data_IF_477179495459
#
_entry.id   IF_477179495459
#
_cell.length_a   1.000
_cell.length_b   1.000
_cell.length_c   1.000
_cell.angle_alpha   90.00
_cell.angle_beta   90.00
_cell.angle_gamma   90.00
#
_symmetry.space_group_name_H-M   'P 1'
#
loop_
_entity.id
_entity.type
_entity.pdbx_description
1 polymer ?
#
# COMPACT_ATOMS: atom_id res chain seq x y z
N UNK A 1 -25.59 21.63 -4.90
CA UNK A 1 -23.99 21.97 -5.07
C UNK A 1 -23.56 20.25 -5.87
N UNK A 2 -22.71 20.37 -7.03
CA UNK A 2 -22.34 19.24 -7.68
C UNK A 2 -21.11 18.93 -7.40
N UNK A 3 -20.47 18.62 -6.24
CA UNK A 3 -18.94 18.04 -6.09
C UNK A 3 -18.58 17.78 -7.33
N UNK A 4 -17.39 17.52 -8.20
CA UNK A 4 -16.44 17.20 -9.20
C UNK A 4 -16.59 16.07 -9.13
N UNK A 5 -17.09 15.74 -10.85
CA UNK A 5 -16.81 14.82 -11.46
C UNK A 5 -15.55 14.25 -11.37
N UNK A 6 -14.87 13.16 -10.39
CA UNK A 6 -13.75 12.34 -9.58
C UNK A 6 -13.44 11.39 -11.08
N UNK A 7 -14.11 11.03 -11.34
CA UNK A 7 -13.43 10.00 -12.67
C UNK A 7 -14.73 8.81 -12.79
N UNK A 8 -14.63 7.55 -13.29
CA UNK A 8 -15.16 6.61 -13.25
C UNK A 8 -15.27 5.81 -12.10
N UNK A 9 -16.15 5.25 -11.32
CA UNK A 9 -16.07 4.53 -10.17
C UNK A 9 -15.06 3.46 -10.19
N UNK A 10 -14.06 3.28 -9.51
CA UNK A 10 -12.90 2.23 -9.30
C UNK A 10 -14.10 1.23 -9.26
N UNK A 11 -14.10 0.43 -10.30
CA UNK A 11 -14.14 -1.33 -10.06
C UNK A 11 -13.58 -1.97 -10.84
N UNK A 12 -13.13 -3.01 -9.27
CA UNK A 12 -11.97 -4.08 -9.69
C UNK A 12 -10.35 -3.49 -9.54
N UNK A 13 -9.29 -4.35 -10.02
CA UNK A 13 -8.33 -3.81 -9.94
C UNK A 13 -7.86 -2.86 -10.93
N UNK A 14 -7.27 -1.98 -10.89
CA UNK A 14 -6.45 -1.31 -11.71
C UNK A 14 -5.33 -0.28 -10.90
N UNK A 15 -4.65 -0.14 -12.35
CA UNK A 15 -2.90 0.42 -11.68
C UNK A 15 -2.68 1.52 -12.26
N UNK A 16 -2.10 2.40 -11.61
CA UNK A 16 -1.67 3.65 -12.49
C UNK A 16 -1.17 4.64 -11.13
N UNK A 17 -1.19 5.54 -11.37
CA UNK A 17 -0.31 7.14 -10.14
C UNK A 17 -2.20 7.58 -9.70
N UNK A 18 -1.77 7.89 -8.46
CA UNK A 18 -2.87 9.11 -7.71
C UNK A 18 -2.49 10.46 -8.60
N UNK A 19 -3.75 10.87 -8.84
CA UNK A 19 -3.67 12.22 -9.21
C UNK A 19 -4.07 13.25 -8.40
N UNK A 20 -5.58 13.18 -7.65
CA UNK A 20 -5.41 14.07 -6.96
C UNK A 20 -6.26 13.29 -5.58
N UNK A 21 -6.66 14.04 -4.38
CA UNK A 21 -7.71 13.81 -3.53
C UNK A 21 -8.75 14.64 -3.22
N UNK A 22 -9.59 14.32 -3.35
CA UNK A 22 -11.27 14.97 -2.90
C UNK A 22 -12.09 14.80 -1.43
N UNK A 23 -11.86 16.10 -1.30
CA UNK A 23 -12.78 15.92 0.21
C UNK A 23 -14.49 15.20 0.56
N UNK A 24 -14.73 14.30 1.15
CA UNK A 24 -16.48 14.27 1.11
C UNK A 24 -17.22 15.13 1.91
N UNK A 25 -18.27 15.41 1.74
CA UNK A 25 -19.01 16.08 2.50
C UNK A 25 -19.33 15.42 3.85
N UNK A 26 -18.91 14.05 3.69
CA UNK A 26 -18.87 12.92 5.03
C UNK A 26 -17.11 13.12 5.75
N UNK A 27 -16.91 13.28 6.32
CA UNK A 27 -15.61 13.04 6.83
C UNK A 27 -15.07 12.37 7.54
N UNK A 28 -15.42 11.01 7.28
CA UNK A 28 -14.67 9.59 7.29
C UNK A 28 -14.35 9.16 6.44
N UNK A 29 -14.57 10.17 4.92
CA UNK A 29 -14.52 9.60 4.13
C UNK A 29 -13.78 10.59 3.07
N UNK A 30 -12.56 9.95 2.19
CA UNK A 30 -11.90 10.50 1.48
C UNK A 30 -12.03 9.76 -0.37
N UNK A 31 -12.01 10.46 -1.33
CA UNK A 31 -12.02 9.98 -3.04
C UNK A 31 -10.38 10.62 -3.04
N UNK A 32 -10.17 8.94 -3.91
CA UNK A 32 -8.87 9.41 -4.03
C UNK A 32 -9.00 9.13 -5.70
N UNK A 33 -8.79 10.20 -7.07
CA UNK A 33 -8.16 10.16 -8.31
C UNK A 33 -6.61 9.15 -8.75
N UNK A 34 -7.24 7.79 -9.30
CA UNK A 34 -6.60 7.00 -9.57
C UNK A 34 -5.85 7.74 -11.31
N UNK A 35 -5.02 7.77 -12.20
CA UNK A 35 -4.90 7.66 -13.23
C UNK A 35 -4.44 6.67 -14.05
N UNK A 36 -5.12 6.23 -14.82
CA UNK A 36 -4.25 4.74 -15.43
C UNK A 36 -3.85 5.07 -17.06
N UNK A 37 -2.73 4.13 -17.51
CA UNK A 37 -2.44 4.00 -18.47
C UNK A 37 -3.47 4.25 -19.88
N UNK A 38 -4.98 3.79 -19.59
CA UNK A 38 -6.12 4.38 -20.38
C UNK A 38 -6.06 5.75 -20.48
N UNK A 39 -5.75 6.62 -20.10
CA UNK A 39 -6.07 8.06 -19.93
C UNK A 39 -7.57 8.26 -19.02
N UNK A 40 -8.24 7.23 -18.93
CA UNK A 40 -9.09 7.79 -17.76
C UNK A 40 -8.92 7.49 -16.12
N UNK A 41 -9.74 8.90 -15.97
CA UNK A 41 -9.28 8.96 -14.28
C UNK A 41 -10.57 7.63 -13.28
N UNK A 42 -10.16 6.74 -12.66
CA UNK A 42 -10.86 6.68 -12.16
C UNK A 42 -11.17 6.78 -10.42
N UNK A 43 -11.98 6.98 -9.60
CA UNK A 43 -12.51 7.24 -8.29
C UNK A 43 -12.77 5.85 -7.40
N UNK A 44 -11.90 5.95 -6.11
CA UNK A 44 -11.82 5.47 -5.06
C UNK A 44 -12.61 5.57 -3.99
N UNK A 45 -13.27 5.78 -3.13
CA UNK A 45 -13.45 6.35 -1.99
C UNK A 45 -13.00 5.24 -1.06
N UNK A 46 -12.52 6.07 0.14
CA UNK A 46 -11.54 5.31 1.12
C UNK A 46 -12.45 5.47 2.49
N UNK A 47 -13.20 5.12 3.69
CA UNK A 47 -13.24 5.32 5.02
C UNK A 47 -11.64 5.75 6.10
N UNK A 48 -11.66 6.64 6.16
CA UNK A 48 -10.16 6.71 6.62
C UNK A 48 -10.15 6.61 7.93
N UNK A 49 -11.10 6.63 8.67
CA UNK A 49 -11.25 6.10 9.99
C UNK A 49 -11.14 4.33 10.23
N UNK A 50 -11.73 4.03 9.48
CA UNK A 50 -11.28 2.64 9.68
C UNK A 50 -10.55 1.81 9.28
N UNK A 51 -9.90 2.98 7.62
CA UNK A 51 -8.81 2.25 6.89
C UNK A 51 -7.62 3.83 7.42
N UNK A 52 -6.71 4.03 8.10
CA UNK A 52 -5.79 5.13 8.45
C UNK A 52 -4.83 4.72 7.79
N UNK A 53 -4.29 3.24 8.06
CA UNK A 53 -3.25 2.95 6.83
C UNK A 53 -3.36 2.72 5.53
N UNK A 54 -4.31 2.92 4.90
CA UNK A 54 -4.77 2.77 3.20
C UNK A 54 -4.66 4.64 3.27
N UNK A 55 -5.04 5.09 4.43
CA UNK A 55 -5.08 6.46 3.89
C UNK A 55 -3.54 7.23 4.08
N UNK A 56 -2.71 6.53 5.17
CA UNK A 56 -1.59 6.93 5.02
C UNK A 56 -0.65 6.08 3.75
N UNK A 57 -0.67 5.23 3.11
CA UNK A 57 -0.32 4.24 1.86
C UNK A 57 -0.28 5.66 0.72
N UNK A 58 -1.88 6.06 0.53
CA UNK A 58 -2.42 7.12 -0.81
C UNK A 58 -2.02 8.29 -0.19
N UNK A 59 -1.87 8.77 0.64
CA UNK A 59 -1.14 9.83 0.90
C UNK A 59 0.42 10.09 1.04
N UNK A 60 0.89 8.95 0.79
CA UNK A 60 2.41 9.12 0.93
C UNK A 60 2.30 8.76 -1.41
N UNK A 61 1.72 7.69 -1.32
CA UNK A 61 1.65 7.48 -3.04
C UNK A 61 1.40 8.75 -3.62
N UNK A 62 0.69 9.36 -3.28
CA UNK A 62 0.46 10.60 -4.12
C UNK A 62 1.83 11.79 -4.10
N UNK A 63 2.20 12.07 -2.33
CA UNK A 63 3.17 12.67 -2.55
C UNK A 63 4.66 12.64 -3.27
N UNK A 64 4.98 11.34 -3.06
CA UNK A 64 5.99 10.69 -3.80
C UNK A 64 6.25 10.60 -4.90
N UNK A 65 4.72 10.61 -5.70
CA UNK A 65 4.51 10.32 -7.32
C UNK A 65 4.72 8.28 -7.57
N UNK A 66 4.44 7.81 -6.41
CA UNK A 66 4.70 6.32 -6.66
C UNK A 66 3.37 5.64 -7.16
N UNK A 67 4.03 4.61 -7.82
CA UNK A 67 2.69 3.87 -8.82
C UNK A 67 2.28 2.42 -7.64
N UNK A 68 0.73 2.70 -8.23
CA UNK A 68 -0.30 2.19 -7.19
C UNK A 68 -0.92 1.02 -7.88
N UNK A 69 -1.48 -0.12 -7.47
CA UNK A 69 -2.96 -0.24 -7.86
C UNK A 69 -3.88 -0.47 -6.84
N UNK A 70 -5.10 -0.23 -7.13
CA UNK A 70 -5.92 -0.09 -6.60
C UNK A 70 -7.43 -1.44 -6.83
N UNK A 71 -7.67 -1.65 -5.62
CA UNK A 71 -9.01 -2.56 -6.09
C UNK A 71 -10.24 -1.85 -5.36
N UNK A 72 -11.26 -1.49 -6.27
CA UNK A 72 -12.60 -1.06 -6.09
C UNK A 72 -14.05 -2.07 -6.00
N UNK A 73 -14.64 -2.06 -4.86
CA UNK A 73 -15.72 -2.73 -5.08
C UNK A 73 -17.02 -2.14 -5.93
N UNK A 74 -18.31 -2.82 -5.75
CA UNK A 74 -19.31 -2.28 -6.72
C UNK A 74 -19.79 -0.62 -6.64
N UNK A 75 -19.37 -0.17 -5.33
CA UNK A 75 -20.00 1.06 -4.68
C UNK A 75 -18.46 2.02 -5.16
N UNK A 76 -17.80 1.67 -5.59
CA UNK A 76 -16.55 2.13 -5.58
C UNK A 76 -15.73 2.30 -4.45
N UNK A 77 -15.73 1.84 -3.31
CA UNK A 77 -15.24 1.45 -1.96
C UNK A 77 -13.70 0.81 -1.76
N UNK A 78 -12.86 1.78 -1.85
CA UNK A 78 -11.12 1.26 -1.98
C UNK A 78 -11.25 -0.10 -0.46
N UNK A 79 -11.04 -1.30 -1.23
CA UNK A 79 -11.33 -2.35 -0.53
C UNK A 79 -9.61 -3.24 -0.78
N UNK A 80 -8.61 -2.81 -1.36
CA UNK A 80 -7.51 -3.10 -2.08
C UNK A 80 -6.36 -2.31 -2.37
N UNK A 81 -5.14 -2.43 -1.91
CA UNK A 81 -3.78 -1.86 -2.84
C UNK A 81 -3.24 -2.41 -2.30
N UNK A 82 -2.02 -1.93 -3.50
CA UNK A 82 -0.31 -1.83 -3.27
C UNK A 82 0.08 -0.92 -3.84
N UNK A 83 0.96 -0.65 -3.22
CA UNK A 83 2.46 0.47 -3.84
C UNK A 83 3.62 0.19 -3.89
N UNK A 84 4.59 0.62 -5.00
CA UNK A 84 5.68 0.14 -5.13
C UNK A 84 6.92 1.37 -5.23
N UNK A 85 8.24 1.50 -5.76
CA UNK A 85 9.17 2.50 -5.54
C UNK A 85 8.67 2.93 -6.68
N UNK A 86 9.12 4.49 -7.12
CA UNK A 86 9.05 4.88 -8.29
C UNK A 86 9.49 5.05 -9.55
N UNK A 87 10.71 4.29 -9.57
CA UNK A 87 11.45 2.93 -10.56
C UNK A 87 10.80 2.20 -10.89
N UNK A 88 9.94 1.15 -10.12
CA UNK A 88 9.19 0.12 -10.13
C UNK A 88 7.81 0.19 -11.19
N UNK A 89 7.34 -1.20 -11.91
CA UNK A 89 6.26 -1.24 -12.67
C UNK A 89 5.06 -1.06 -11.39
N UNK A 90 3.78 -0.42 -12.28
CA UNK A 90 2.67 -1.13 -11.57
C UNK A 90 2.71 -2.22 -10.63
N UNK A 91 2.43 -2.33 -9.23
CA UNK A 91 2.17 -3.00 -8.53
C UNK A 91 1.24 -4.13 -9.14
N UNK A 92 1.67 -5.85 -8.80
CA UNK A 92 0.12 -6.47 -8.25
C UNK A 92 -0.55 -6.35 -6.87
N UNK A 93 -1.60 -6.84 -6.61
CA UNK A 93 -2.29 -6.95 -5.57
C UNK A 93 -1.88 -8.62 -5.59
N UNK A 94 -1.00 -9.59 -5.81
CA UNK A 94 -1.06 -10.57 -5.20
C UNK A 94 0.66 -10.40 -4.57
N UNK A 95 0.33 -11.42 -3.43
CA UNK A 95 1.68 -11.37 -2.43
C UNK A 95 2.28 -12.53 -2.28
N UNK A 96 2.42 -13.68 -3.67
CA UNK A 96 2.64 -14.82 -3.48
C UNK A 96 3.76 -15.21 -3.57
N UNK A 97 4.60 -14.61 -2.37
CA UNK A 97 6.00 -15.05 -2.34
C UNK A 97 6.31 -16.06 -1.04
N UNK A 98 7.66 -15.89 -0.84
CA UNK A 98 8.70 -16.90 0.12
C UNK A 98 7.96 -16.08 1.45
N UNK A 99 7.63 -17.14 2.28
CA UNK A 99 7.31 -16.37 3.67
C UNK A 99 8.51 -16.31 4.35
N UNK A 100 8.45 -15.05 5.34
CA UNK A 100 9.73 -14.91 5.67
C UNK A 100 9.50 -15.13 7.57
N UNK A 101 10.12 -16.36 7.69
CA UNK A 101 10.13 -16.98 9.17
C UNK A 101 11.91 -16.59 9.27
N UNK A 102 12.87 -15.83 9.40
CA UNK A 102 13.99 -15.56 9.70
C UNK A 102 14.06 -14.37 9.46
N UNK A 103 15.22 -13.96 10.03
CA UNK A 103 16.23 -12.66 9.57
C UNK A 103 16.55 -12.68 8.57
N UNK A 104 16.55 -11.77 7.84
CA UNK A 104 16.56 -11.33 6.00
C UNK A 104 16.68 -9.61 5.74
N UNK A 105 17.78 -9.45 5.07
CA UNK A 105 18.06 -7.97 4.76
C UNK A 105 18.06 -8.62 3.56
N UNK A 106 17.27 -6.56 3.00
CA UNK A 106 17.27 -6.26 1.39
C UNK A 106 16.67 -5.13 1.22
N UNK A 107 16.13 -4.67 0.35
CA UNK A 107 14.96 -3.92 0.00
C UNK A 107 13.80 -3.58 -0.09
N UNK A 108 12.71 -2.88 0.39
CA UNK A 108 11.39 -3.13 0.24
C UNK A 108 10.74 -2.97 -0.92
N UNK A 109 10.26 -3.47 -1.85
CA UNK A 109 9.89 -3.46 -3.33
C UNK A 109 8.20 -3.18 -3.45
N UNK A 110 7.75 -3.60 -2.73
CA UNK A 110 6.25 -3.22 -2.43
C UNK A 110 5.69 -3.60 -1.14
N UNK A 111 4.58 -2.63 -1.20
CA UNK A 111 3.75 -2.60 0.12
C UNK A 111 2.42 -3.27 -0.42
N UNK A 112 1.32 -4.29 0.22
CA UNK A 112 0.17 -4.56 -0.03
C UNK A 112 -0.48 -4.59 0.59
N UNK A 113 -1.22 -3.98 0.81
CA UNK A 113 -2.77 -4.39 1.62
C UNK A 113 -4.09 -4.59 1.12
N UNK A 114 -4.39 -6.00 1.05
CA UNK A 114 -5.73 -6.40 0.33
C UNK A 114 -6.65 -7.43 2.01
N UNK A 115 -7.69 -7.08 2.06
CA UNK A 115 -8.97 -7.63 2.97
C UNK A 115 -8.47 -9.26 2.22
N UNK A 116 -8.53 -10.65 3.39
CA UNK A 116 -9.90 -10.14 4.02
C UNK A 116 -8.82 -10.69 5.74
N UNK A 117 -7.88 -9.53 6.46
CA UNK A 117 -7.95 -9.69 7.75
C UNK A 117 -7.03 -8.53 8.44
N UNK A 118 -7.11 -7.26 7.49
CA UNK A 118 -6.32 -6.07 8.03
C UNK A 118 -4.58 -6.18 8.00
N UNK A 119 -4.38 -6.96 7.45
CA UNK A 119 -2.79 -7.77 7.12
C UNK A 119 -1.95 -7.00 5.94
N UNK A 120 -1.36 -5.59 6.58
CA UNK A 120 -0.37 -5.50 5.58
C UNK A 120 0.86 -6.23 4.95
N UNK A 121 1.05 -6.95 3.93
CA UNK A 121 2.36 -7.57 3.13
C UNK A 121 3.41 -6.69 2.89
N UNK A 122 4.68 -7.10 3.59
CA UNK A 122 5.81 -6.13 2.78
C UNK A 122 6.71 -7.29 1.75
N UNK A 123 7.03 -7.02 0.88
CA UNK A 123 8.00 -7.61 -0.09
C UNK A 123 9.37 -7.39 0.26
N UNK A 124 9.71 -8.08 0.43
CA UNK A 124 11.95 -7.72 0.56
C UNK A 124 12.19 -8.52 -0.57
N UNK A 125 12.96 -8.10 -1.09
CA UNK A 125 14.16 -8.42 -1.94
C UNK A 125 15.78 -8.64 -1.58
N UNK A 126 15.80 -9.44 -1.34
CA UNK A 126 17.55 -9.95 -0.89
C UNK A 126 18.50 -9.77 -1.96
N UNK A 127 19.75 -9.54 -1.96
CA UNK A 127 20.78 -9.41 -2.79
C UNK A 127 20.58 -10.27 -4.19
N UNK A 128 20.31 -11.92 -3.51
CA UNK A 128 20.60 -13.14 -4.49
C UNK A 128 18.89 -13.05 -5.27
N UNK A 129 18.14 -11.90 -5.16
CA UNK A 129 16.72 -11.65 -5.70
C UNK A 129 15.52 -12.60 -5.45
N UNK A 130 15.74 -12.72 -4.46
CA UNK A 130 15.51 -13.49 -3.20
C UNK A 130 14.16 -12.81 -2.87
N UNK A 131 12.57 -13.12 -2.97
CA UNK A 131 11.49 -12.18 -2.72
C UNK A 131 10.83 -12.99 -1.67
N UNK A 132 10.98 -12.10 -0.45
CA UNK A 132 9.96 -12.60 0.69
C UNK A 132 8.83 -11.79 0.97
N UNK A 133 7.33 -12.22 1.56
CA UNK A 133 7.08 -11.59 2.57
C UNK A 133 6.40 -11.82 3.97
N UNK A 134 6.66 -10.51 4.24
CA UNK A 134 6.28 -10.26 5.60
C UNK A 134 4.77 -9.66 6.06
N UNK A 135 4.35 -9.84 7.51
CA UNK A 135 2.88 -9.51 7.31
C UNK A 135 3.03 -8.55 8.67
N UNK A 136 2.02 -7.48 8.60
CA UNK A 136 1.51 -6.93 9.62
C UNK A 136 0.28 -6.65 10.28
N UNK A 137 0.04 -6.46 11.51
CA UNK A 137 -2.05 -6.04 11.69
C UNK A 137 -1.81 -4.43 12.27
N UNK A 138 -1.39 -3.80 11.82
CA UNK A 138 -1.46 -2.60 12.25
C UNK A 138 -2.62 -1.70 13.41
N UNK A 139 -3.65 -2.34 13.49
CA UNK A 139 -4.90 -2.42 13.74
C UNK A 139 -4.93 -3.27 15.22
N UNK A 140 -3.90 -3.49 14.97
CA UNK A 140 -3.36 -4.63 16.83
C UNK A 140 -2.24 -3.64 17.30
N UNK A 141 -2.90 -3.16 18.98
CA UNK A 141 -2.30 -2.29 19.40
C UNK A 141 -0.66 -2.04 20.06
N UNK A 142 -0.09 -2.62 18.95
CA UNK A 142 1.72 -2.96 19.02
C UNK A 142 2.97 -2.43 17.64
N UNK A 143 2.29 -2.16 16.73
CA UNK A 143 3.01 -1.95 15.48
C UNK A 143 3.09 -0.48 14.98
N UNK A 144 2.47 0.62 14.88
CA UNK A 144 2.29 1.87 14.32
C UNK A 144 3.77 2.26 13.66
N UNK A 145 4.40 2.24 14.59
CA UNK A 145 5.70 3.10 14.10
C UNK A 145 6.67 2.10 12.97
N UNK A 146 6.10 1.11 13.02
CA UNK A 146 7.21 -0.06 11.81
C UNK A 146 6.19 0.62 10.30
N UNK A 147 5.30 0.57 10.21
CA UNK A 147 4.51 0.60 9.21
C UNK A 147 5.52 2.06 8.48
N UNK A 148 5.48 3.30 9.47
CA UNK A 148 6.24 4.27 9.00
C UNK A 148 7.74 4.00 8.47
N UNK A 149 8.13 3.10 9.29
CA UNK A 149 9.59 2.50 8.97
C UNK A 149 9.63 1.49 7.31
N UNK A 150 8.84 1.26 7.21
CA UNK A 150 8.56 0.40 5.69
C UNK A 150 8.31 1.70 4.71
N UNK A 151 7.52 1.93 4.93
CA UNK A 151 7.20 3.40 4.22
C UNK A 151 8.76 4.30 3.86
N UNK A 152 9.19 4.70 4.51
CA UNK A 152 10.37 5.43 4.77
C UNK A 152 11.82 4.44 3.81
N UNK A 153 11.59 3.51 4.02
CA UNK A 153 12.40 2.67 3.29
C UNK A 153 12.08 2.14 1.98
N UNK A 154 10.75 1.77 1.47
CA UNK A 154 10.17 2.19 -0.14
C UNK A 154 10.57 3.42 -0.61
N UNK A 155 10.16 4.64 0.15
CA UNK A 155 10.42 6.13 -0.33
C UNK A 155 11.97 6.04 -0.95
N UNK A 156 12.93 5.36 0.10
CA UNK A 156 14.25 6.18 0.24
C UNK A 156 14.88 5.05 -0.40
N UNK A 157 14.41 4.21 -0.87
CA UNK A 157 15.46 2.78 -1.43
C UNK A 157 16.51 2.10 -0.46
N UNK A 158 16.38 1.97 1.00
CA UNK A 158 17.04 2.30 1.96
C UNK A 158 16.78 0.66 2.25
N UNK A 159 18.08 -0.30 2.34
CA UNK A 159 18.12 -1.26 2.74
C UNK A 159 17.41 -1.76 4.16
N UNK A 160 16.73 -2.18 4.16
CA UNK A 160 16.35 -2.86 5.57
C UNK A 160 16.41 -4.63 5.76
N UNK A 161 16.50 -4.49 7.61
CA UNK A 161 16.82 -5.92 8.25
C UNK A 161 15.61 -6.00 9.07
N UNK A 162 15.27 -7.27 8.52
CA UNK A 162 13.31 -8.04 9.16
C UNK A 162 13.49 -9.04 9.77
N UNK A 163 13.14 -9.01 11.20
CA UNK A 163 12.92 -10.68 12.14
C UNK A 163 11.15 -10.80 11.10
N UNK A 164 11.08 -11.89 10.58
CA UNK A 164 9.67 -12.38 10.99
C UNK A 164 9.41 -14.00 11.96
N UNK A 165 8.18 -13.66 12.16
CA UNK A 165 7.86 -14.52 13.36
C UNK A 165 6.90 -16.22 12.32
N UNK A 166 6.94 -16.99 13.42
CA UNK A 166 6.03 -17.96 12.61
C UNK A 166 4.56 -18.17 11.89
N UNK A 167 4.32 -16.84 11.99
CA UNK A 167 3.03 -16.09 11.55
C UNK A 167 3.09 -15.69 10.31
N UNK A 168 4.63 -15.52 10.14
CA UNK A 168 5.45 -14.70 8.92
C UNK A 168 5.07 -13.08 9.71
N UNK A 169 4.52 -12.58 11.00
CA UNK A 169 4.44 -11.31 11.50
C UNK A 169 5.97 -10.90 11.48
N UNK A 170 5.98 -9.69 11.44
CA UNK A 170 7.33 -8.38 11.67
C UNK A 170 7.67 -8.30 13.33
N UNK A 171 8.74 -8.99 13.34
CA UNK A 171 8.87 -9.08 15.20
C UNK A 171 9.68 -7.80 15.57
N UNK A 172 10.80 -7.46 14.46
CA UNK A 172 11.86 -6.47 14.64
C UNK A 172 12.06 -6.04 12.89
N UNK A 173 12.04 -4.47 13.19
CA UNK A 173 12.78 -3.82 11.81
C UNK A 173 14.39 -2.85 11.99
N UNK A 174 14.77 -2.92 11.12
CA UNK A 174 15.94 -1.76 11.19
C UNK A 174 16.10 -1.42 9.95
N UNK A 175 15.80 -0.07 9.52
CA UNK A 175 16.31 0.57 8.60
C UNK A 175 17.51 1.54 8.02
N UNK A 176 18.38 1.42 7.17
CA UNK A 176 19.85 1.12 7.47
C UNK A 176 20.60 0.46 7.60
N UNK A 177 22.22 0.94 7.38
CA UNK A 177 22.99 0.34 7.51
C UNK A 177 24.02 0.78 9.05
#
# INVERSE_FOLDING_TARGET
>A
MLLVQGGAPLKDVRGGFLSRIIDSNDLDNVNYILRTEDGIPYCGQLNIVSHENRNNLLMMALDYGLPVALCGDERGIITGLAVAPSNAPVPSLSSSFLKLHEKRTGTVIRIVDQDPAAAISYILETDDGSRYCAKMWPNSENYDNRNSLFMLALRTNMPVTITGGLRQEVTAIAVGS
#
